data_IF_000633284082
#
_entry.id   IF_000633284082
#
_cell.length_a   1.000
_cell.length_b   1.000
_cell.length_c   1.000
_cell.angle_alpha   90.00
_cell.angle_beta   90.00
_cell.angle_gamma   90.00
#
_symmetry.space_group_name_H-M   'P 1'
#
loop_
_entity.id
_entity.type
_entity.pdbx_description
1 polymer ?
#
# COMPACT_ATOMS: atom_id res chain seq x y z
N UNK A 1 -11.80 9.19 -7.39
CA UNK A 1 -11.81 7.56 -7.19
C UNK A 1 -10.93 6.92 -8.37
N UNK A 2 -9.94 6.59 -8.27
CA UNK A 2 -8.86 5.51 -9.26
C UNK A 2 -9.59 4.15 -9.46
N UNK A 3 -9.95 3.78 -8.59
CA UNK A 3 -10.53 2.29 -9.05
C UNK A 3 -12.08 2.48 -8.94
N UNK A 4 -12.44 2.73 -10.38
CA UNK A 4 -14.01 3.08 -10.44
C UNK A 4 -14.73 2.17 -10.07
N UNK A 5 -16.01 2.45 -10.11
CA UNK A 5 -17.06 1.30 -9.70
C UNK A 5 -16.90 0.31 -10.92
N UNK A 6 -16.63 -0.69 -10.66
CA UNK A 6 -17.02 -1.93 -11.59
C UNK A 6 -17.65 -3.16 -11.33
N UNK A 7 -18.46 -3.99 -11.89
CA UNK A 7 -18.94 -5.29 -11.09
C UNK A 7 -18.20 -6.21 -11.42
N UNK A 8 -18.38 -7.26 -10.25
CA UNK A 8 -17.75 -8.65 -10.47
C UNK A 8 -16.29 -8.20 -10.76
N UNK A 9 -15.91 -7.66 -9.93
CA UNK A 9 -14.05 -7.42 -9.31
C UNK A 9 -13.48 -7.90 -8.52
N UNK A 10 -11.97 -8.33 -8.57
CA UNK A 10 -11.72 -8.74 -7.61
C UNK A 10 -10.22 -7.99 -7.00
N UNK A 11 -10.32 -7.67 -5.73
CA UNK A 11 -9.12 -6.61 -5.02
C UNK A 11 -8.32 -8.03 -4.36
N UNK A 12 -7.21 -7.29 -4.20
CA UNK A 12 -6.15 -7.67 -3.33
C UNK A 12 -5.73 -6.52 -2.69
N UNK A 13 -5.76 -6.37 -1.29
CA UNK A 13 -5.33 -5.18 -0.55
C UNK A 13 -4.12 -5.97 0.47
N UNK A 14 -3.02 -5.70 -0.45
CA UNK A 14 -1.75 -6.59 0.84
C UNK A 14 -1.16 -5.31 1.43
N UNK A 15 -0.54 -5.74 2.74
CA UNK A 15 -0.48 -4.80 4.19
C UNK A 15 -1.72 -4.11 4.75
N UNK A 16 -2.83 -4.97 4.40
CA UNK A 16 -3.97 -3.89 4.53
C UNK A 16 -4.30 -3.97 5.84
N UNK A 17 -3.20 -4.45 6.78
CA UNK A 17 -4.06 -3.82 8.64
C UNK A 17 -4.95 -4.00 9.02
N UNK A 18 -5.92 -3.75 9.26
CA UNK A 18 -7.49 -3.62 9.99
C UNK A 18 -8.47 -3.63 8.55
N UNK A 19 -8.13 -3.44 7.26
CA UNK A 19 -8.90 -3.78 6.15
C UNK A 19 -9.29 -2.69 5.98
N UNK A 20 -9.34 -1.27 5.97
CA UNK A 20 -9.81 0.14 5.94
C UNK A 20 -9.88 0.01 4.54
N UNK A 21 -8.69 0.10 3.52
CA UNK A 21 -8.92 0.50 2.04
C UNK A 21 -9.78 -0.74 1.48
N UNK A 22 -10.05 -2.06 1.62
CA UNK A 22 -10.96 -2.85 1.65
C UNK A 22 -12.50 -2.52 1.78
N UNK A 23 -12.52 -1.94 3.00
CA UNK A 23 -14.01 -1.50 3.58
C UNK A 23 -14.58 -0.19 2.25
N UNK A 24 -13.51 0.59 2.04
CA UNK A 24 -13.73 1.44 1.41
C UNK A 24 -13.98 1.44 0.05
N UNK A 25 -13.32 0.10 -0.36
CA UNK A 25 -13.64 -0.39 -2.11
C UNK A 25 -14.77 -0.85 -1.59
N UNK A 26 -15.91 -1.90 -0.65
CA UNK A 26 -17.17 -2.37 -0.91
C UNK A 26 -18.10 -1.07 -0.76
N UNK A 27 -17.81 -0.36 0.38
CA UNK A 27 -19.00 0.56 0.42
C UNK A 27 -18.83 1.65 -1.11
N UNK A 28 -17.99 1.31 -1.54
CA UNK A 28 -17.85 2.51 -3.29
C UNK A 28 -18.34 1.36 -4.18
N UNK A 29 -18.34 -0.01 -3.84
CA UNK A 29 -18.41 -0.69 -5.45
C UNK A 29 -19.81 -1.70 -5.18
N UNK A 30 -20.01 -2.58 -6.25
CA UNK A 30 -21.13 -3.64 -6.29
C UNK A 30 -21.14 -4.25 -5.18
N UNK A 31 -22.08 -4.92 -4.63
CA UNK A 31 -22.13 -5.87 -3.51
C UNK A 31 -21.51 -7.44 -4.16
N UNK A 32 -21.43 -7.84 -5.32
CA UNK A 32 -20.73 -8.80 -5.61
C UNK A 32 -19.03 -8.57 -6.29
N UNK A 33 -18.58 -7.52 -5.54
CA UNK A 33 -17.22 -7.56 -5.18
C UNK A 33 -16.77 -8.50 -4.43
N UNK A 34 -15.57 -9.01 -4.65
CA UNK A 34 -14.46 -9.60 -3.42
C UNK A 34 -13.30 -9.16 -3.00
N UNK A 35 -13.01 -9.39 -2.15
CA UNK A 35 -11.44 -8.42 -1.20
C UNK A 35 -10.67 -10.06 -0.72
N UNK A 36 -9.56 -9.64 -1.11
CA UNK A 36 -8.81 -10.77 -0.13
C UNK A 36 -7.43 -10.00 0.22
N UNK A 37 -7.83 -9.52 1.83
CA UNK A 37 -6.73 -8.94 2.49
C UNK A 37 -5.74 -9.51 3.03
N UNK A 38 -4.74 -8.91 3.11
CA UNK A 38 -3.43 -9.92 3.64
C UNK A 38 -2.63 -9.05 4.45
N UNK A 39 -2.04 -9.60 5.22
CA UNK A 39 -1.22 -8.94 5.89
C UNK A 39 -0.27 -9.62 7.21
N UNK A 40 1.11 -9.67 7.82
CA UNK A 40 1.53 -10.79 8.17
C UNK A 40 1.35 -10.52 9.87
N UNK A 41 0.94 -9.57 10.06
CA UNK A 41 0.62 -8.74 11.66
C UNK A 41 -0.97 -9.90 11.66
N UNK A 42 -0.54 -11.06 12.50
CA UNK A 42 -1.87 -11.61 12.67
C UNK A 42 -2.74 -10.68 13.42
N UNK A 43 -2.31 -9.91 14.31
CA UNK A 43 -3.15 -8.84 15.49
C UNK A 43 -4.19 -8.18 14.77
N UNK A 44 -3.70 -7.13 13.61
CA UNK A 44 -3.95 -6.56 12.64
C UNK A 44 -5.20 -7.15 12.15
N UNK A 45 -5.22 -8.27 11.38
CA UNK A 45 -5.63 -9.21 10.68
C UNK A 45 -6.85 -9.49 11.70
N UNK A 46 -7.02 -9.76 12.84
CA UNK A 46 -7.82 -10.05 13.71
C UNK A 46 -8.99 -8.77 14.69
N UNK A 47 -8.20 -7.24 14.69
CA UNK A 47 -8.74 -6.49 14.61
C UNK A 47 -9.68 -6.23 13.36
N UNK A 48 -9.44 -6.23 12.10
CA UNK A 48 -9.54 -5.94 11.06
C UNK A 48 -11.11 -6.89 10.51
N UNK A 49 -10.59 -8.25 11.24
CA UNK A 49 -11.91 -9.14 11.09
C UNK A 49 -13.18 -8.85 11.93
N UNK A 50 -12.92 -8.60 13.37
CA UNK A 50 -13.74 -7.41 13.87
C UNK A 50 -14.70 -6.90 13.50
N UNK A 51 -13.80 -5.87 13.40
CA UNK A 51 -14.14 -4.92 12.49
C UNK A 51 -15.33 -4.76 11.48
N UNK A 52 -14.72 -5.53 10.72
CA UNK A 52 -15.57 -5.68 9.32
C UNK A 52 -16.58 -7.07 9.11
N UNK A 53 -16.86 -7.61 10.48
CA UNK A 53 -17.18 -8.94 10.79
C UNK A 53 -18.90 -8.52 9.63
N UNK A 54 -19.30 -7.81 9.35
CA UNK A 54 -20.58 -7.59 8.78
C UNK A 54 -20.35 -7.93 7.09
N UNK A 55 -18.86 -7.66 6.32
CA UNK A 55 -18.83 -7.64 4.95
C UNK A 55 -18.19 -9.49 4.91
N UNK A 56 -19.40 -9.59 4.37
CA UNK A 56 -19.12 -11.25 4.15
C UNK A 56 -18.34 -11.77 2.75
N UNK A 57 -17.94 -10.22 2.07
CA UNK A 57 -17.10 -10.68 0.62
C UNK A 57 -15.36 -10.28 0.78
N UNK A 58 -15.35 -10.67 2.13
CA UNK A 58 -13.91 -10.64 2.74
C UNK A 58 -13.01 -11.86 3.14
N UNK A 59 -11.84 -12.45 1.80
CA UNK A 59 -11.01 -13.08 2.54
C UNK A 59 -9.94 -13.04 3.38
N UNK A 60 -9.08 -13.34 4.48
CA UNK A 60 -8.25 -12.91 5.25
C UNK A 60 -7.13 -13.75 5.01
N UNK A 61 -6.24 -13.26 4.75
CA UNK A 61 -4.83 -14.23 4.79
C UNK A 61 -3.53 -13.49 5.25
N UNK A 62 -2.83 -14.36 6.43
CA UNK A 62 -1.46 -14.22 6.89
C UNK A 62 -0.51 -14.27 6.00
N UNK A 63 0.16 -13.40 5.49
CA UNK A 63 1.09 -13.28 4.56
C UNK A 63 2.01 -12.74 4.21
N UNK A 64 3.50 -12.36 3.88
CA UNK A 64 4.05 -11.17 3.56
C UNK A 64 3.64 -10.69 2.28
N UNK A 65 4.01 -9.44 1.34
CA UNK A 65 3.83 -9.39 0.12
C UNK A 65 4.79 -10.08 -0.87
N UNK A 66 6.10 -10.54 -0.45
CA UNK A 66 7.13 -11.23 -0.98
C UNK A 66 6.53 -12.40 -1.41
N UNK A 67 5.26 -13.19 -0.74
CA UNK A 67 5.32 -14.42 -1.01
C UNK A 67 4.12 -14.53 -0.99
N UNK A 68 3.14 -14.59 -1.66
CA UNK A 68 1.69 -14.26 -1.84
C UNK A 68 0.74 -16.23 -1.98
N UNK A 69 0.41 -16.53 -1.06
CA UNK A 69 -0.27 -18.14 -1.35
C UNK A 69 -1.58 -17.91 -2.51
N UNK A 70 -1.57 -17.40 -3.36
CA UNK A 70 -2.30 -17.48 -4.69
C UNK A 70 -2.22 -17.78 -5.59
N UNK A 71 -2.72 -18.05 -6.65
CA UNK A 71 -2.88 -18.32 -8.13
C UNK A 71 -2.57 -17.25 -8.88
N UNK A 72 -1.67 -17.35 -9.86
CA UNK A 72 -1.23 -16.08 -10.56
C UNK A 72 -2.83 -15.98 -11.63
N UNK A 73 -2.95 -14.76 -12.36
CA UNK A 73 -3.97 -14.10 -12.44
C UNK A 73 -5.56 -14.11 -11.91
N UNK A 74 -5.23 -13.84 -10.92
CA UNK A 74 -6.39 -13.74 -10.12
C UNK A 74 -7.10 -12.87 -9.62
N UNK A 75 -6.55 -11.62 -9.43
CA UNK A 75 -6.94 -9.92 -9.56
C UNK A 75 -7.19 -9.22 -10.32
N UNK A 76 -8.25 -8.51 -9.88
CA UNK A 76 -8.34 -7.20 -10.71
C UNK A 76 -7.89 -6.04 -10.95
N UNK A 77 -7.57 -5.88 -9.09
CA UNK A 77 -6.79 -4.54 -8.67
C UNK A 77 -6.00 -4.85 -7.51
N UNK A 78 -5.20 -4.65 -7.32
CA UNK A 78 -3.49 -4.87 -6.12
C UNK A 78 -3.53 -3.49 -5.77
N UNK A 79 -3.65 -3.46 -4.46
CA UNK A 79 -3.98 -2.30 -3.43
C UNK A 79 -2.60 -2.44 -1.89
N UNK A 80 -1.44 -1.41 -2.35
CA UNK A 80 -0.77 -1.63 -1.24
C UNK A 80 -0.57 -0.68 -0.90
N UNK A 81 -1.02 0.30 0.82
CA UNK A 81 -1.12 1.30 1.05
C UNK A 81 -0.22 1.38 2.67
N UNK A 82 0.74 2.60 2.82
CA UNK A 82 1.87 2.25 3.39
C UNK A 82 2.71 0.91 4.08
N UNK A 83 2.80 0.56 3.65
CA UNK A 83 3.49 -0.82 3.12
C UNK A 83 4.79 -1.79 2.67
N UNK A 84 4.56 -1.07 1.42
CA UNK A 84 5.55 -1.32 0.54
C UNK A 84 7.15 -1.14 0.83
N UNK A 85 7.27 0.44 1.58
CA UNK A 85 8.23 0.29 2.30
C UNK A 85 8.63 -0.20 3.36
N UNK A 86 7.58 -1.27 4.05
CA UNK A 86 8.82 -2.19 5.18
C UNK A 86 8.77 -3.64 4.65
N UNK A 87 8.57 -3.72 3.22
CA UNK A 87 8.91 -5.28 2.64
C UNK A 87 10.56 -5.27 2.58
N UNK A 88 10.71 -6.99 2.52
CA UNK A 88 12.13 -6.91 2.94
C UNK A 88 12.91 -6.78 1.52
N UNK A 89 12.02 -7.21 0.45
CA UNK A 89 12.58 -6.93 -0.76
C UNK A 89 11.60 -6.96 -2.14
N UNK A 90 11.70 -5.47 -2.14
CA UNK A 90 11.01 -4.70 -2.77
C UNK A 90 10.45 -5.60 -4.35
N UNK A 91 11.64 -6.14 -5.23
CA UNK A 91 11.36 -6.70 -6.41
C UNK A 91 10.56 -8.45 -6.15
N UNK A 92 10.86 -8.56 -4.81
CA UNK A 92 10.08 -9.71 -5.29
C UNK A 92 8.64 -9.43 -4.41
N UNK A 93 7.83 -8.39 -3.65
CA UNK A 93 7.02 -7.85 -3.69
C UNK A 93 6.25 -7.24 -5.04
N UNK A 94 6.66 -6.63 -5.80
CA UNK A 94 6.22 -6.26 -7.28
C UNK A 94 6.35 -7.55 -7.95
N UNK A 95 7.15 -8.28 -7.79
CA UNK A 95 6.88 -9.72 -8.89
C UNK A 95 5.86 -10.22 -8.44
N UNK A 96 5.45 -10.95 -7.57
CA UNK A 96 4.31 -11.41 -6.92
C UNK A 96 3.08 -10.32 -7.45
N UNK A 97 2.96 -8.89 -6.71
CA UNK A 97 2.04 -8.18 -7.43
C UNK A 97 1.85 -8.64 -8.83
N UNK A 98 2.53 -8.16 -9.67
CA UNK A 98 2.48 -8.58 -10.89
C UNK A 98 1.72 -9.92 -11.32
N UNK A 99 2.50 -11.21 -10.59
CA UNK A 99 2.19 -12.66 -10.92
C UNK A 99 0.01 -13.32 -10.90
N UNK A 100 0.10 -12.20 -9.54
CA UNK A 100 -1.36 -12.48 -8.84
C UNK A 100 -2.46 -11.34 -9.71
N UNK A 101 -1.54 -10.49 -10.15
CA UNK A 101 -2.95 -9.26 -10.80
C UNK A 101 -3.12 -10.46 -12.69
N UNK A 102 -4.63 -10.10 -12.49
CA UNK A 102 -4.70 -10.60 -14.14
C UNK A 102 -4.60 -10.03 -15.43
N UNK A 103 -4.06 -9.89 -17.03
CA UNK A 103 -4.16 -9.29 -17.85
C UNK A 103 -5.13 -8.41 -17.82
N UNK A 104 -4.57 -7.27 -18.14
CA UNK A 104 -5.56 -5.74 -17.90
C UNK A 104 -5.97 -5.47 -16.70
N UNK A 105 -5.31 -6.16 -15.40
CA UNK A 105 -5.66 -5.78 -14.29
C UNK A 105 -4.50 -4.10 -13.93
N UNK A 106 -4.35 -3.51 -12.37
CA UNK A 106 -4.02 -2.85 -12.29
C UNK A 106 -3.42 -2.35 -11.02
N UNK A 107 -2.42 -2.25 -11.02
CA UNK A 107 -1.61 -1.95 -9.29
C UNK A 107 -1.67 -0.59 -9.15
N UNK A 108 -1.94 -0.19 -7.73
CA UNK A 108 -1.68 0.76 -6.96
C UNK A 108 -0.97 0.65 -5.66
N UNK A 109 0.34 1.66 -5.36
CA UNK A 109 0.60 2.25 -4.57
C UNK A 109 0.45 3.01 -3.82
N UNK A 110 0.19 3.49 -2.36
CA UNK A 110 0.30 4.80 -1.66
C UNK A 110 1.15 4.85 -0.98
N UNK A 111 2.38 5.48 -0.68
CA UNK A 111 3.28 5.31 0.18
C UNK A 111 3.79 6.83 0.58
N UNK A 112 4.51 6.84 1.30
CA UNK A 112 5.59 8.41 1.54
C UNK A 112 6.55 7.81 0.55
N UNK A 113 6.92 9.39 0.70
CA UNK A 113 8.07 9.72 -0.64
C UNK A 113 8.77 10.67 -0.46
N UNK A 114 9.61 10.75 -1.09
CA UNK A 114 10.34 11.88 -0.89
C UNK A 114 9.89 13.47 -1.38
N UNK A 115 9.87 14.95 -0.93
CA UNK A 115 9.65 16.16 -0.68
C UNK A 115 10.21 16.62 -2.06
N UNK A 116 9.57 16.66 -3.22
CA UNK A 116 10.27 16.62 -4.62
C UNK A 116 11.65 18.82 -4.19
N UNK A 117 10.53 19.83 -3.66
CA UNK A 117 10.79 21.23 -3.08
C UNK A 117 11.99 20.98 -2.06
N UNK A 118 13.24 20.98 -2.39
CA UNK A 118 14.40 21.60 -1.52
C UNK A 118 14.21 22.43 -0.02
N UNK A 119 13.51 23.31 -0.58
CA UNK A 119 13.15 24.42 0.73
C UNK A 119 12.08 23.87 1.72
N UNK A 120 11.26 23.33 1.54
CA UNK A 120 9.75 22.09 1.76
C UNK A 120 10.60 21.20 2.49
N UNK A 121 11.38 20.38 1.83
CA UNK A 121 12.13 19.09 2.40
C UNK A 121 13.08 19.60 3.76
N UNK A 122 13.81 20.70 3.70
CA UNK A 122 14.35 21.45 4.69
C UNK A 122 13.30 21.73 5.81
N UNK A 123 12.24 22.45 5.54
CA UNK A 123 11.22 22.49 7.09
C UNK A 123 10.78 21.28 7.32
N UNK A 124 10.85 20.44 6.72
CA UNK A 124 9.99 18.86 6.37
C UNK A 124 10.94 17.79 7.35
N UNK A 125 12.37 18.10 7.33
CA UNK A 125 13.53 17.30 7.89
C UNK A 125 13.35 18.12 9.37
N UNK A 126 13.11 19.50 9.23
CA UNK A 126 13.02 19.98 10.79
C UNK A 126 12.43 19.47 11.08
N UNK A 127 11.25 19.54 11.03
CA UNK A 127 9.99 19.27 12.15
C UNK A 127 9.18 17.45 12.07
N UNK A 128 9.96 16.77 11.39
CA UNK A 128 9.99 15.43 11.36
C UNK A 128 10.98 14.73 12.26
N UNK A 129 12.34 15.65 12.63
CA UNK A 129 12.69 15.51 14.39
C UNK A 129 12.07 15.63 15.32
N UNK A 130 10.63 16.36 15.45
CA UNK A 130 10.22 17.01 16.28
C UNK A 130 9.18 16.21 16.65
N UNK A 131 9.08 15.28 15.68
CA UNK A 131 7.60 14.32 15.96
C UNK A 131 7.70 13.26 16.95
N UNK A 132 8.56 12.61 16.82
CA UNK A 132 9.68 11.37 17.90
C UNK A 132 9.16 12.07 19.39
N UNK A 133 10.06 13.21 19.50
CA UNK A 133 9.61 14.10 20.60
C UNK A 133 8.33 14.15 20.95
N UNK A 134 7.68 14.91 20.06
CA UNK A 134 6.23 14.82 20.63
C UNK A 134 5.71 13.48 20.73
N UNK A 135 5.85 12.46 19.83
CA UNK A 135 4.70 11.04 20.09
C UNK A 135 5.42 10.70 21.48
N UNK A 136 6.61 10.56 22.48
CA UNK A 136 6.86 10.63 23.57
C UNK A 136 6.18 11.44 24.74
N UNK A 137 6.19 12.83 24.31
CA UNK A 137 5.03 13.36 25.25
C UNK A 137 3.37 13.15 25.39
N UNK A 138 2.90 12.92 23.78
CA UNK A 138 1.54 12.49 23.70
C UNK A 138 0.99 11.28 23.93
N UNK A 139 1.58 10.14 23.43
CA UNK A 139 1.26 9.02 23.33
C UNK A 139 2.40 8.17 24.31
N UNK A 140 3.73 8.53 24.61
CA UNK A 140 3.62 7.71 26.07
C UNK A 140 5.18 7.00 25.12
N UNK A 141 5.24 6.88 23.56
CA UNK A 141 6.07 5.68 22.75
C UNK A 141 7.10 6.86 21.75
N UNK A 142 8.41 6.40 21.95
CA UNK A 142 9.50 7.63 20.74
C UNK A 142 9.65 5.96 19.55
N UNK A 143 9.94 5.48 20.08
CA UNK A 143 10.49 4.04 18.73
C UNK A 143 9.31 3.77 17.63
N UNK A 144 8.05 3.99 17.63
CA UNK A 144 7.17 3.88 16.51
C UNK A 144 7.49 5.08 15.56
N UNK A 145 7.39 6.04 16.12
CA UNK A 145 7.61 7.29 15.37
C UNK A 145 9.49 7.44 14.72
N UNK A 146 10.38 7.41 15.46
CA UNK A 146 11.90 7.01 15.03
C UNK A 146 12.03 5.51 13.67
N UNK A 147 11.03 4.52 13.93
CA UNK A 147 10.81 3.98 12.75
C UNK A 147 10.64 3.98 11.71
N UNK A 148 9.14 5.03 12.28
CA UNK A 148 8.53 5.25 10.44
C UNK A 148 9.32 6.51 9.78
N UNK A 149 10.51 7.13 10.69
CA UNK A 149 11.18 8.38 9.95
C UNK A 149 12.23 7.16 9.10
N UNK A 150 13.01 6.64 9.81
CA UNK A 150 14.23 5.58 9.01
C UNK A 150 13.48 4.63 8.09
N UNK A 151 12.29 4.42 8.27
CA UNK A 151 11.68 3.44 6.95
C UNK A 151 11.33 4.22 5.68
N UNK A 152 10.62 5.92 6.60
CA UNK A 152 11.09 6.70 4.93
C UNK A 152 11.85 7.18 4.38
N UNK A 153 13.19 7.47 5.04
CA UNK A 153 14.36 7.93 4.64
C UNK A 153 15.41 6.84 3.62
N UNK A 154 14.84 5.68 3.92
CA UNK A 154 15.24 4.40 3.52
C UNK A 154 14.61 4.33 1.96
N UNK A 155 13.69 4.45 2.12
CA UNK A 155 12.56 4.11 0.99
C UNK A 155 13.13 4.75 -0.20
N UNK A 156 12.85 3.98 -1.69
CA UNK A 156 13.00 4.91 -2.79
C UNK A 156 11.92 5.96 -2.85
N UNK A 157 12.64 7.04 -3.80
CA UNK A 157 11.90 7.97 -4.42
C UNK A 157 10.93 7.93 -5.28
N UNK A 158 10.09 8.42 -5.82
CA UNK A 158 8.98 8.22 -7.06
C UNK A 158 9.82 7.43 -8.43
N UNK A 159 10.35 8.55 -8.57
CA UNK A 159 11.26 8.09 -10.07
C UNK A 159 12.03 6.23 -10.22
N UNK A 160 12.32 6.28 -8.64
CA UNK A 160 12.96 4.84 -8.51
C UNK A 160 12.09 3.73 -8.48
N UNK A 161 10.44 4.00 -7.94
CA UNK A 161 9.90 3.34 -7.41
C UNK A 161 9.16 2.73 -8.81
N UNK A 162 8.76 4.26 -9.69
CA UNK A 162 8.71 3.73 -10.93
C UNK A 162 9.09 3.15 -11.76
N UNK A 163 10.58 2.84 -12.11
CA UNK A 163 11.54 1.96 -12.98
C UNK A 163 11.41 0.62 -11.99
N UNK A 164 11.28 0.34 -10.90
CA UNK A 164 11.27 -0.30 -10.31
C UNK A 164 9.94 -1.45 -10.74
N UNK A 165 9.03 -0.84 -10.58
CA UNK A 165 7.39 -1.17 -11.20
C UNK A 165 7.39 -1.87 -12.64
N UNK A 166 8.43 -0.83 -13.94
CA UNK A 166 9.05 -0.60 -14.96
C UNK A 166 9.30 -2.27 -15.08
N UNK A 167 10.53 -3.10 -14.32
CA UNK A 167 11.49 -3.86 -14.15
C UNK A 167 10.23 -4.88 -13.99
N UNK A 168 9.99 -4.78 -13.22
CA UNK A 168 8.99 -6.21 -13.16
C UNK A 168 7.61 -6.25 -13.69
N UNK A 169 7.87 -5.18 -15.18
CA UNK A 169 6.74 -6.03 -16.48
C UNK A 169 5.33 -4.62 -16.26
N UNK A 170 5.20 -3.76 -15.29
CA UNK A 170 4.40 -3.14 -14.79
C UNK A 170 4.40 -2.37 -16.51
N UNK A 171 3.23 -2.06 -17.48
CA UNK A 171 3.11 -1.42 -18.34
C UNK A 171 2.45 0.34 -17.63
N UNK A 172 2.54 1.67 -18.50
CA UNK A 172 1.54 2.33 -18.57
C UNK A 172 2.07 3.22 -17.18
N UNK A 173 3.53 3.05 -16.75
CA UNK A 173 3.42 2.84 -15.22
C UNK A 173 2.77 4.90 -14.92
N UNK A 174 3.18 5.69 -13.99
CA UNK A 174 2.52 6.69 -13.50
C UNK A 174 2.55 6.76 -12.07
N UNK A 175 3.13 8.11 -11.39
CA UNK A 175 2.28 8.47 -10.25
C UNK A 175 2.21 9.87 -10.36
N UNK A 176 1.50 9.95 -8.96
CA UNK A 176 0.32 11.39 -8.62
C UNK A 176 0.67 11.91 -7.13
N UNK A 177 1.56 12.81 -6.61
CA UNK A 177 2.07 13.49 -5.63
C UNK A 177 0.93 14.37 -5.06
N UNK A 178 0.91 14.01 -3.69
CA UNK A 178 0.03 14.79 -2.92
C UNK A 178 1.28 15.31 -1.92
N UNK A 179 0.43 16.81 -1.23
CA UNK A 179 0.98 17.30 -0.34
C UNK A 179 2.77 17.57 -0.53
N UNK A 180 3.24 18.42 -1.76
CA UNK A 180 3.97 18.30 -2.60
C UNK A 180 4.90 17.22 -2.44
N UNK A 181 5.25 16.29 -2.43
CA UNK A 181 5.44 15.19 -2.80
C UNK A 181 6.06 14.09 -1.33
N UNK A 182 5.10 14.49 0.04
CA UNK A 182 5.13 13.78 0.69
C UNK A 182 4.71 12.34 0.76
N UNK A 183 3.33 12.10 -0.09
CA UNK A 183 2.58 11.00 -0.30
C UNK A 183 2.66 11.34 -1.57
N UNK A 184 3.06 9.79 -2.44
CA UNK A 184 2.68 9.75 -3.73
C UNK A 184 1.73 8.27 -3.90
N UNK A 185 1.15 8.61 -5.25
CA UNK A 185 0.29 6.82 -5.38
C UNK A 185 1.13 6.84 -6.77
N UNK A 186 1.34 5.89 -6.75
CA UNK A 186 1.87 5.09 -7.99
C UNK A 186 0.77 4.07 -8.74
N UNK A 187 0.88 3.71 -9.99
CA UNK A 187 -0.12 2.85 -10.37
C UNK A 187 0.57 2.22 -11.90
N UNK A 188 0.38 1.34 -12.17
CA UNK A 188 0.76 0.52 -13.33
C UNK A 188 -0.07 -0.72 -13.87
N UNK A 189 -0.30 -0.94 -14.93
CA UNK A 189 -1.01 -2.10 -15.76
C UNK A 189 -0.22 -3.25 -15.73
N UNK A 190 -0.73 -4.44 -15.79
CA UNK A 190 -0.33 -5.47 -16.25
C UNK A 190 -0.91 -5.83 -17.41
N UNK A 191 -0.15 -6.15 -18.38
CA UNK A 191 -0.28 -6.49 -20.00
C UNK A 191 -0.54 -7.43 -20.63
#
# INVERSE_FOLDING_TARGET
NMIGPSKNKSLIDVACGTGDIGKLYLDNTDVNNHITCIDPNKGMLAKGKEKLKNYKNIKWIISSAEKLPLKSNSFDFYTISFGLRNTKDLDKSLSEAHRVLKKGGRFFCLEFSKIQNKNLEFIYKKYSKLIPIIGKYVVGQREPYDYLIESIDNFVNQEELLEYMKMNKFQKCNYRNFSNGIISIHSGWKV
#
